data_IF_659203548881
#
_entry.id   IF_659203548881
#
_cell.length_a   1.000
_cell.length_b   1.000
_cell.length_c   1.000
_cell.angle_alpha   90.00
_cell.angle_beta   90.00
_cell.angle_gamma   90.00
#
_symmetry.space_group_name_H-M   'P 1'
#
loop_
_entity.id
_entity.type
_entity.pdbx_description
1 polymer ?
#
# COMPACT_ATOMS: atom_id res chain seq x y z
N UNK A 1 6.24 -0.44 4.86
CA UNK A 1 5.99 -0.26 5.79
C UNK A 1 4.22 0.22 5.11
N UNK A 2 3.30 -1.11 4.66
CA UNK A 2 1.75 -0.63 4.44
C UNK A 2 0.98 -0.69 5.37
N UNK A 3 0.79 -0.24 6.76
CA UNK A 3 0.34 0.05 8.20
C UNK A 3 0.83 1.62 8.69
N UNK A 4 -0.10 1.66 9.17
CA UNK A 4 -0.60 3.32 10.02
C UNK A 4 0.79 3.28 10.97
N UNK A 5 2.07 3.28 11.10
CA UNK A 5 2.91 3.56 11.52
C UNK A 5 4.02 4.20 10.37
N UNK A 6 5.15 4.91 10.89
CA UNK A 6 6.17 5.71 10.83
C UNK A 6 6.66 5.29 9.14
N UNK A 7 6.70 5.87 8.45
CA UNK A 7 6.74 5.76 7.06
C UNK A 7 5.94 4.52 6.40
N UNK A 8 4.69 4.38 7.04
CA UNK A 8 3.47 4.10 6.03
C UNK A 8 2.98 4.69 5.56
N UNK A 9 1.40 4.46 4.96
CA UNK A 9 0.52 4.57 4.80
C UNK A 9 -0.34 5.02 5.49
N UNK A 10 0.01 5.38 7.05
CA UNK A 10 -0.58 6.16 7.96
C UNK A 10 -2.14 7.38 7.58
N UNK A 11 -1.03 8.41 7.05
CA UNK A 11 -1.52 9.60 7.12
C UNK A 11 -2.83 9.60 5.53
N UNK A 12 -2.81 8.49 4.82
CA UNK A 12 -3.71 8.29 3.58
C UNK A 12 -5.38 8.00 4.30
N UNK A 13 -5.81 8.51 3.61
CA UNK A 13 -7.53 7.97 3.42
C UNK A 13 -7.79 6.93 3.28
N UNK A 14 -9.14 6.32 2.81
CA UNK A 14 -9.41 5.33 2.45
C UNK A 14 -9.65 5.28 0.90
N UNK A 15 -9.90 6.72 0.67
CA UNK A 15 -10.02 7.16 -1.20
C UNK A 15 -8.52 7.11 -1.70
N UNK A 16 -7.89 7.41 -0.90
CA UNK A 16 -6.61 7.76 -1.02
C UNK A 16 -5.65 6.30 -1.52
N UNK A 17 -5.86 5.37 -0.85
CA UNK A 17 -5.86 4.15 -1.05
C UNK A 17 -6.61 3.56 -2.11
N UNK A 18 -7.96 3.30 -2.18
CA UNK A 18 -8.54 3.28 -3.69
C UNK A 18 -7.92 3.69 -4.76
N UNK A 19 -7.82 5.07 -4.68
CA UNK A 19 -6.89 5.75 -5.73
C UNK A 19 -5.80 5.40 -6.36
N UNK A 20 -4.90 4.74 -5.36
CA UNK A 20 -3.71 4.56 -5.53
C UNK A 20 -3.77 2.65 -6.07
N UNK A 21 -4.37 1.79 -5.85
CA UNK A 21 -4.79 0.72 -6.06
C UNK A 21 -5.04 1.16 -7.50
N UNK A 22 -5.93 1.60 -7.93
CA UNK A 22 -6.81 1.76 -9.17
C UNK A 22 -6.06 2.49 -9.97
N UNK A 23 -5.06 3.54 -9.63
CA UNK A 23 -4.42 3.96 -10.92
C UNK A 23 -2.43 4.45 -10.83
N UNK A 24 -2.09 3.93 -9.68
CA UNK A 24 -1.05 4.04 -8.85
C UNK A 24 -0.52 5.11 -8.63
N UNK A 25 -1.32 6.51 -8.56
CA UNK A 25 -0.96 7.58 -8.45
C UNK A 25 -0.95 7.87 -6.78
N UNK A 26 0.04 8.30 -6.35
CA UNK A 26 -0.02 8.76 -4.42
C UNK A 26 -0.63 9.73 -4.14
N UNK A 27 -1.51 9.86 -2.89
CA UNK A 27 -1.92 11.40 -2.42
C UNK A 27 -1.29 12.75 -3.02
N UNK A 28 0.18 12.45 -3.29
CA UNK A 28 0.77 13.49 -3.78
C UNK A 28 0.73 13.78 -5.19
N UNK A 29 0.01 13.07 -6.19
CA UNK A 29 0.51 13.04 -6.78
C UNK A 29 1.61 12.47 -8.04
N UNK A 30 2.51 12.20 -7.33
CA UNK A 30 3.49 11.00 -7.87
C UNK A 30 3.03 9.83 -7.97
N UNK A 31 3.77 8.89 -9.35
CA UNK A 31 3.85 7.46 -9.57
C UNK A 31 4.26 6.04 -8.62
N UNK A 32 3.62 5.68 -9.15
CA UNK A 32 4.07 3.73 -8.74
C UNK A 32 5.40 3.52 -9.49
N UNK A 33 6.35 3.40 -9.36
CA UNK A 33 7.68 3.09 -9.58
C UNK A 33 8.18 1.62 -9.60
N UNK A 34 8.89 1.08 -10.42
CA UNK A 34 9.64 0.15 -10.65
C UNK A 34 8.81 -1.51 -10.48
N UNK A 35 9.50 -2.47 -9.14
CA UNK A 35 8.92 -3.46 -9.97
C UNK A 35 7.00 -3.24 -8.88
N UNK A 36 6.66 -2.05 -8.75
CA UNK A 36 5.19 -2.08 -7.72
C UNK A 36 4.32 -2.21 -9.25
N UNK A 37 4.89 -1.38 -10.11
CA UNK A 37 3.94 -0.79 -11.77
C UNK A 37 3.23 -2.25 -11.48
N UNK A 38 3.83 -3.48 -11.73
CA UNK A 38 2.63 -4.65 -12.15
C UNK A 38 1.71 -4.63 -11.34
N UNK A 39 2.26 -4.79 -9.66
CA UNK A 39 1.33 -5.36 -8.83
C UNK A 39 0.21 -4.46 -9.17
N UNK A 40 0.12 -3.04 -9.04
CA UNK A 40 -1.01 -2.00 -9.26
C UNK A 40 -1.51 -2.59 -10.55
N UNK A 41 -0.98 -2.69 -11.56
CA UNK A 41 -2.07 -2.55 -12.43
C UNK A 41 -2.88 -3.93 -12.42
N UNK A 42 -2.35 -5.17 -11.84
CA UNK A 42 -2.82 -6.08 -11.18
C UNK A 42 -4.54 -5.75 -10.23
N UNK A 43 -4.25 -4.95 -9.37
CA UNK A 43 -5.24 -4.39 -8.25
C UNK A 43 -6.11 -3.44 -8.72
N UNK A 44 -5.80 -2.98 -10.45
CA UNK A 44 -6.62 -2.13 -10.68
C UNK A 44 -7.28 -3.07 -11.01
N UNK A 45 -7.33 -4.41 -11.99
CA UNK A 45 -8.55 -5.34 -12.90
C UNK A 45 -9.49 -5.55 -11.19
N UNK A 46 -9.46 -5.45 -10.19
CA UNK A 46 -10.37 -6.20 -8.77
C UNK A 46 -11.82 -5.08 -9.32
N UNK A 47 -12.50 -5.47 -8.66
CA UNK A 47 -13.93 -5.07 -8.41
C UNK A 47 -13.77 -3.25 -8.01
N UNK A 48 -14.46 -2.08 -8.00
CA UNK A 48 -14.39 -1.23 -7.11
C UNK A 48 -14.33 -1.61 -5.58
N UNK A 49 -15.56 -2.47 -5.08
CA UNK A 49 -15.84 -3.03 -3.84
C UNK A 49 -14.95 -3.87 -3.02
N UNK A 50 -14.01 -4.61 -3.81
CA UNK A 50 -12.74 -4.94 -3.64
C UNK A 50 -11.58 -4.14 -2.90
N UNK A 51 -11.35 -3.11 -4.07
CA UNK A 51 -10.73 -2.23 -3.40
C UNK A 51 -10.95 -1.44 -2.31
N UNK A 52 -12.13 -1.28 -2.39
CA UNK A 52 -12.41 -0.48 -0.94
C UNK A 52 -12.37 -1.15 0.41
N UNK A 53 -12.29 -2.84 0.11
CA UNK A 53 -12.67 -3.29 1.42
C UNK A 53 -11.08 -3.80 1.41
N UNK A 54 -10.23 -3.99 0.93
CA UNK A 54 -8.45 -3.59 1.14
C UNK A 54 -8.21 -2.54 2.05
N UNK A 55 -8.82 -1.11 1.44
CA UNK A 55 -8.59 0.02 1.93
C UNK A 55 -9.22 0.21 3.30
N UNK A 56 -10.37 -0.70 3.85
CA UNK A 56 -10.84 -0.75 4.78
C UNK A 56 -10.19 -1.37 5.65
N UNK A 57 -9.47 -3.36 4.98
CA UNK A 57 -8.74 -3.32 6.06
C UNK A 57 -7.39 -2.81 6.62
N UNK A 58 -6.81 -2.54 5.41
CA UNK A 58 -5.69 -1.54 6.15
C UNK A 58 -5.71 -0.50 6.89
N UNK A 59 -6.96 0.02 7.01
CA UNK A 59 -7.14 1.12 8.07
C UNK A 59 -7.46 0.31 9.43
N UNK A 60 -7.89 -0.92 9.20
CA UNK A 60 -8.36 -1.27 10.39
C UNK A 60 -7.28 -2.40 11.61
N UNK A 61 -5.98 -2.10 10.89
CA UNK A 61 -4.99 -2.74 11.44
C UNK A 61 -4.11 -1.93 11.59
N UNK A 62 -3.76 -2.41 13.74
CA UNK A 62 -3.31 -1.60 14.19
C UNK A 62 -1.45 -1.07 13.15
N UNK A 63 -1.24 0.16 13.91
CA UNK A 63 -0.02 0.89 13.00
C UNK A 63 1.47 0.06 14.22
N UNK A 64 1.95 -0.78 12.75
CA UNK A 64 3.26 -1.57 12.83
C UNK A 64 4.33 -0.61 12.84
N UNK A 65 5.22 -0.45 13.93
CA UNK A 65 6.37 0.83 13.77
C UNK A 65 7.52 0.55 13.11
N UNK A 66 7.63 -1.13 12.49
CA UNK A 66 8.74 -1.67 11.45
C UNK A 66 8.09 -2.25 10.88
N UNK A 67 7.94 -2.19 9.24
CA UNK A 67 7.66 -2.83 8.60
C UNK A 67 8.82 -3.93 8.33
N UNK A 68 8.45 -5.07 7.83
CA UNK A 68 8.92 -6.02 8.08
C UNK A 68 10.57 -6.15 8.15
N UNK A 69 11.00 -6.74 9.33
CA UNK A 69 12.30 -6.52 9.26
C UNK A 69 13.52 -6.91 8.00
N UNK A 70 13.96 -6.38 7.39
CA UNK A 70 14.92 -7.03 6.79
C UNK A 70 15.35 -8.43 6.89
N UNK A 71 15.66 -9.05 5.99
CA UNK A 71 15.95 -10.92 6.45
C UNK A 71 17.55 -10.60 6.27
N UNK A 72 18.09 -10.94 7.84
CA UNK A 72 19.27 -10.88 7.61
C UNK A 72 20.00 -11.68 6.41
N UNK A 73 21.06 -11.52 5.52
CA UNK A 73 21.39 -12.38 4.81
C UNK A 73 22.40 -13.75 5.19
N UNK A 74 21.98 -14.88 5.24
CA UNK A 74 23.11 -15.78 5.64
C UNK A 74 24.48 -15.04 5.84
N UNK A 75 25.12 -15.91 6.54
CA UNK A 75 26.60 -15.54 7.08
C UNK A 75 27.09 -16.77 6.09
N UNK A 76 28.30 -15.97 5.41
CA UNK A 76 29.05 -16.55 4.05
C UNK A 76 29.52 -17.95 4.98
#
# INVERSE_FOLDING_TARGET
>A
NITSGKGGIGDWSEADIVNYLETGFTPAFDSVGGAMVDVQRNMAELAPEDRAAIAAYLKAIPPHPNGYPPRKKPAS
#
